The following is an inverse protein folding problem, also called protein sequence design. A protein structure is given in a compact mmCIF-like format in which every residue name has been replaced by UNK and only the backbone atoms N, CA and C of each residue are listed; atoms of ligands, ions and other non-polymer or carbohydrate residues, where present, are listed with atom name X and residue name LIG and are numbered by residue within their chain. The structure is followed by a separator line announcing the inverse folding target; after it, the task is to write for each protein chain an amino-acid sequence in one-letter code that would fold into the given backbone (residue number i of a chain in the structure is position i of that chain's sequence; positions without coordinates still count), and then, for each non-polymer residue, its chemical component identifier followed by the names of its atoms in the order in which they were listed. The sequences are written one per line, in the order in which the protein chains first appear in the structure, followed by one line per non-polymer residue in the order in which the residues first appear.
data_IF_055886472564
#
_entry.id   IF_055886472564
#
_cell.length_a   1.000
_cell.length_b   1.000
_cell.length_c   1.000
_cell.angle_alpha   90.00
_cell.angle_beta   90.00
_cell.angle_gamma   90.00
#
_symmetry.space_group_name_H-M   'P 1'
#
loop_
_entity.id
_entity.type
_entity.pdbx_description
1 polymer ?
#
# COMPACT_ATOMS: atom_id res chain seq x y z
N UNK A 1 9.99 -3.83 17.39
CA UNK A 1 9.30 -2.56 16.26
C UNK A 1 8.41 -1.96 17.00
N UNK A 2 8.51 -0.20 16.72
CA UNK A 2 7.31 -0.23 17.25
C UNK A 2 6.23 0.30 16.19
N UNK A 3 4.77 -0.14 16.16
CA UNK A 3 3.55 -0.54 15.34
C UNK A 3 2.79 0.69 15.65
N UNK A 4 2.34 2.29 14.97
CA UNK A 4 0.87 2.81 15.45
C UNK A 4 -0.15 1.62 14.79
N UNK A 5 -1.19 1.66 15.97
CA UNK A 5 -2.38 1.01 15.46
C UNK A 5 -3.39 1.73 16.50
N UNK A 6 -4.75 2.04 15.29
CA UNK A 6 -5.61 2.99 15.98
C UNK A 6 -5.16 4.66 16.73
N UNK A 7 -4.78 4.84 17.88
CA UNK A 7 -4.81 5.85 18.31
C UNK A 7 -3.58 5.76 19.37
N UNK A 8 -2.44 4.74 19.29
CA UNK A 8 -0.76 4.30 19.97
C UNK A 8 -0.32 3.56 19.25
N UNK A 9 1.23 3.90 19.80
CA UNK A 9 2.20 3.23 19.48
C UNK A 9 2.54 2.18 20.40
N UNK A 10 2.28 0.78 19.53
CA UNK A 10 2.85 -0.27 20.49
C UNK A 10 3.54 -1.15 19.99
N UNK A 11 4.01 -2.61 21.08
CA UNK A 11 4.95 -3.24 20.10
C UNK A 11 4.20 -4.17 19.13
N UNK A 12 5.22 -4.17 18.34
CA UNK A 12 4.73 -5.35 17.11
C UNK A 12 3.97 -6.58 17.96
N UNK A 13 4.45 -7.51 18.57
CA UNK A 13 3.38 -8.23 19.31
C UNK A 13 2.05 -8.12 20.15
N UNK A 14 1.96 -6.78 19.85
CA UNK A 14 0.44 -6.32 20.53
C UNK A 14 -0.32 -5.75 19.50
N UNK A 15 0.22 -5.36 18.32
CA UNK A 15 -0.46 -4.97 16.81
C UNK A 15 -1.32 -5.79 16.40
N UNK A 16 -2.76 -5.54 16.97
CA UNK A 16 -3.65 -6.80 16.24
C UNK A 16 -4.52 -6.08 15.63
N UNK A 17 -5.16 -6.80 14.74
CA UNK A 17 -6.09 -6.48 13.74
C UNK A 17 -7.45 -7.39 14.09
N UNK A 18 -8.47 -6.77 14.30
CA UNK A 18 -9.61 -8.16 14.80
C UNK A 18 -9.82 -9.03 13.51
N UNK A 19 -10.32 -10.47 13.25
CA UNK A 19 -10.31 -11.02 12.27
C UNK A 19 -11.80 -10.80 12.01
N UNK A 20 -12.76 -9.66 11.86
CA UNK A 20 -13.75 -9.33 11.22
C UNK A 20 -13.97 -8.12 10.39
N UNK A 21 -11.87 -7.56 10.80
CA UNK A 21 -11.72 -6.25 10.12
C UNK A 21 -12.24 -6.49 8.37
N UNK A 22 -13.05 -5.86 7.85
CA UNK A 22 -13.38 -5.82 6.27
C UNK A 22 -12.11 -5.29 5.64
N UNK A 23 -10.78 -4.70 6.10
CA UNK A 23 -9.67 -4.75 5.34
C UNK A 23 -9.03 -6.34 4.94
N UNK A 24 -8.86 -7.16 5.99
CA UNK A 24 -8.23 -8.29 6.29
C UNK A 24 -9.49 -8.98 5.36
N UNK A 25 -11.05 -9.22 5.30
CA UNK A 25 -11.64 -9.84 5.12
C UNK A 25 -12.00 -9.92 3.33
N UNK A 26 -11.63 -8.36 3.36
CA UNK A 26 -12.33 -7.97 1.94
C UNK A 26 -11.90 -7.17 1.42
N UNK A 27 -10.24 -6.73 1.56
CA UNK A 27 -9.59 -5.93 1.08
C UNK A 27 -10.27 -4.53 0.98
N UNK A 28 -11.43 -4.60 1.92
CA UNK A 28 -11.92 -3.05 2.03
C UNK A 28 -11.09 -2.12 2.75
N UNK A 29 -10.76 -1.20 2.10
CA UNK A 29 -8.76 -0.02 3.03
C UNK A 29 -8.24 0.42 1.63
N UNK A 30 -7.91 0.95 2.23
CA UNK A 30 -6.55 1.80 1.81
C UNK A 30 -4.88 1.84 1.91
N UNK A 31 -4.00 2.02 1.50
CA UNK A 31 -3.07 2.65 1.89
C UNK A 31 -1.63 3.71 1.26
N UNK A 32 -1.06 3.59 1.83
CA UNK A 32 0.20 5.00 0.83
C UNK A 32 1.47 3.40 1.53
N UNK A 33 2.22 4.35 0.63
CA UNK A 33 4.09 3.41 0.90
C UNK A 33 5.13 5.03 0.22
N UNK A 34 5.42 5.09 1.57
CA UNK A 34 6.29 6.59 1.91
C UNK A 34 8.07 5.97 1.86
N UNK A 35 8.85 6.49 1.62
CA UNK A 35 10.34 6.49 2.18
C UNK A 35 10.54 7.29 3.08
N UNK A 36 11.43 7.31 3.64
CA UNK A 36 12.49 7.90 4.95
C UNK A 36 13.41 8.11 3.92
N UNK A 37 14.32 9.32 4.20
CA UNK A 37 15.60 9.45 4.12
C UNK A 37 16.20 10.13 4.70
N UNK A 38 17.12 10.39 5.78
CA UNK A 38 17.89 10.76 6.58
C UNK A 38 16.61 11.54 7.63
N UNK A 39 15.81 10.44 8.17
CA UNK A 39 14.82 10.84 9.17
C UNK A 39 13.81 11.64 8.42
N UNK A 40 13.70 11.88 7.10
CA UNK A 40 12.57 12.95 6.63
C UNK A 40 11.42 12.00 5.61
N UNK A 41 10.40 12.49 5.73
CA UNK A 41 9.14 11.43 4.98
C UNK A 41 9.28 12.26 3.39
N UNK A 42 9.53 11.12 2.66
CA UNK A 42 9.54 12.05 1.59
C UNK A 42 8.12 12.57 0.77
N UNK A 43 7.91 13.68 0.14
CA UNK A 43 6.73 14.26 0.09
C UNK A 43 5.56 13.91 0.78
N UNK A 44 5.53 13.53 2.12
CA UNK A 44 4.31 12.99 3.01
C UNK A 44 3.08 13.73 3.01
N UNK A 45 3.19 14.98 2.25
CA UNK A 45 1.62 15.82 2.16
C UNK A 45 1.18 15.37 1.01
N UNK A 46 1.72 14.80 0.11
CA UNK A 46 1.19 14.42 -1.24
C UNK A 46 0.66 12.67 -1.64
N UNK A 47 0.97 12.56 -0.37
CA UNK A 47 0.79 10.81 0.00
C UNK A 47 -0.71 10.91 0.79
N UNK A 48 -0.56 11.89 1.80
CA UNK A 48 -1.62 11.81 2.98
C UNK A 48 -2.85 12.06 2.08
N UNK A 49 -2.38 13.39 1.25
CA UNK A 49 -3.96 13.89 0.55
C UNK A 49 -3.91 12.92 -0.79
N UNK A 50 -3.46 11.85 -1.29
CA UNK A 50 -3.49 11.33 -2.02
C UNK A 50 -4.52 9.68 -1.40
N UNK A 51 -3.89 9.63 0.09
CA UNK A 51 -4.73 8.48 0.88
C UNK A 51 -5.81 9.28 0.65
N UNK A 52 -5.97 10.25 1.90
CA UNK A 52 -7.62 10.83 1.55
C UNK A 52 -8.37 10.85 0.31
N UNK A 53 -8.13 11.41 -0.75
CA UNK A 53 -8.66 11.36 -1.59
C UNK A 53 -9.26 9.73 -2.63
N UNK A 54 -8.59 8.80 -2.02
CA UNK A 54 -8.93 7.02 -2.49
C UNK A 54 -9.53 6.81 -1.35
N UNK A 55 -9.73 7.10 -0.14
CA UNK A 55 -10.42 6.80 0.81
C UNK A 55 -12.15 7.29 1.02
N UNK A 56 -11.95 8.51 -0.07
CA UNK A 56 -13.24 8.89 -0.36
C UNK A 56 -14.24 8.55 -1.10
N UNK A 57 -13.53 8.00 -2.25
CA UNK A 57 -13.79 7.10 -2.83
C UNK A 57 -14.35 6.09 -2.60
N UNK A 58 -13.72 5.12 -1.22
CA UNK A 58 -14.31 4.43 -0.96
C UNK A 58 -15.48 4.36 0.26
N UNK A 59 -15.55 5.88 0.40
CA UNK A 59 -16.99 6.12 1.39
C UNK A 59 -15.80 6.00 2.66
N UNK A 60 -14.84 5.63 2.79
CA UNK A 60 -13.88 5.59 4.71
C UNK A 60 -13.35 7.40 4.76
N UNK A 61 -13.84 7.75 6.27
CA UNK A 61 -13.72 8.65 6.93
C UNK A 61 -12.34 8.45 7.09
N UNK A 62 -11.58 8.92 6.96
CA UNK A 62 -10.32 9.21 7.69
C UNK A 62 -10.46 9.41 8.93
N UNK A 63 -9.78 8.67 10.07
CA UNK A 63 -9.91 8.96 12.08
C UNK A 63 -9.16 10.40 11.49
N UNK A 64 -9.89 11.61 12.38
CA UNK A 64 -9.06 12.56 12.64
C UNK A 64 -8.49 13.48 11.13
N UNK A 65 -8.65 13.28 10.16
CA UNK A 65 -8.28 13.65 8.88
C UNK A 65 -6.93 13.93 8.50
N UNK A 66 -6.29 14.56 7.22
CA UNK A 66 -4.92 14.68 7.09
C UNK A 66 -4.13 14.88 8.33
N UNK A 67 -4.47 15.60 8.90
CA UNK A 67 -3.38 16.40 9.87
C UNK A 67 -2.82 15.22 10.33
N UNK A 68 -4.07 14.50 11.85
CA UNK A 68 -3.92 13.43 11.98
C UNK A 68 -3.25 12.09 11.52
N UNK A 69 -3.22 12.20 10.33
CA UNK A 69 -2.40 10.97 9.66
C UNK A 69 -0.97 11.34 9.33
N UNK A 70 -0.76 12.50 9.31
CA UNK A 70 0.27 13.35 9.35
C UNK A 70 1.60 12.90 10.66
N UNK A 71 0.69 13.09 11.69
CA UNK A 71 1.11 13.06 13.05
C UNK A 71 1.46 11.56 13.61
N UNK A 72 0.36 11.11 12.84
CA UNK A 72 0.94 9.38 13.14
C UNK A 72 2.22 8.78 11.89
N UNK A 73 1.99 9.28 11.18
CA UNK A 73 3.53 8.83 10.28
C UNK A 73 4.72 9.39 10.72
N UNK A 74 4.94 10.51 11.29
CA UNK A 74 5.66 11.08 12.07
C UNK A 74 5.87 10.37 13.29
N UNK A 75 4.95 10.48 14.29
CA UNK A 75 5.37 9.93 15.44
C UNK A 75 6.04 8.49 15.31
N UNK A 76 5.04 7.77 13.88
CA UNK A 76 5.84 6.24 14.32
C UNK A 76 7.21 6.54 13.29
N UNK A 77 7.52 7.13 12.56
CA UNK A 77 9.23 7.30 11.96
C UNK A 77 10.09 7.70 13.12
N UNK A 78 9.58 8.67 13.71
CA UNK A 78 10.62 8.92 14.94
C UNK A 78 10.88 7.91 16.10
N UNK A 79 9.88 7.47 16.45
CA UNK A 79 9.79 5.94 16.99
C UNK A 79 10.65 4.99 17.04
N UNK A 80 10.74 4.67 15.47
CA UNK A 80 11.63 3.68 14.75
C UNK A 80 12.75 4.29 14.97
N UNK A 81 13.94 5.17 14.90
CA UNK A 81 14.97 5.41 15.24
C UNK A 81 15.55 5.64 14.15
N UNK A 82 14.74 4.96 12.95
CA UNK A 82 15.78 4.59 11.26
C UNK A 82 16.33 6.15 10.63
N UNK A 83 17.53 6.01 9.75
CA UNK A 83 17.49 7.58 9.31
C UNK A 83 17.00 6.91 7.72
N UNK A 84 16.88 6.22 7.37
CA UNK A 84 16.01 5.52 6.16
C UNK A 84 15.38 4.54 6.20
N UNK A 85 14.23 4.16 5.53
CA UNK A 85 13.30 3.33 6.16
C UNK A 85 11.79 3.81 5.34
N UNK A 86 11.23 2.51 5.03
CA UNK A 86 9.96 2.39 4.31
C UNK A 86 8.71 2.67 5.08
N UNK A 87 7.88 3.34 4.83
CA UNK A 87 6.08 3.55 5.83
C UNK A 87 5.02 2.92 5.21
N UNK A 88 4.24 2.34 5.80
CA UNK A 88 2.98 1.60 4.97
C UNK A 88 2.23 2.44 6.26
N UNK A 89 1.04 3.29 5.45
CA UNK A 89 0.45 3.43 6.25
C UNK A 89 -0.61 3.34 5.39
N UNK A 90 -1.93 2.65 6.57
CA UNK A 90 -2.62 1.47 6.07
C UNK A 90 -4.69 2.18 6.77
N UNK A 91 -5.51 2.33 6.25
CA UNK A 91 -7.02 3.00 6.95
C UNK A 91 -7.42 1.95 5.73
N UNK A 92 -8.03 0.68 6.88
CA UNK A 92 -9.55 -0.21 6.60
C UNK A 92 -10.44 0.58 7.25
N UNK A 93 -11.67 -0.23 6.49
CA UNK A 93 -13.17 0.01 7.30
C UNK A 93 -13.17 -0.03 8.39
N UNK A 94 -12.37 -1.36 9.14
CA UNK A 94 -12.38 -1.36 10.58
C UNK A 94 -13.76 -2.68 10.67
N UNK A 95 -13.92 -2.63 11.51
CA UNK A 95 -14.31 -4.32 11.85
C UNK A 95 -16.21 -4.01 11.78
N UNK A 96 -16.63 -5.04 11.45
CA UNK A 96 -18.09 -5.08 11.14
C UNK A 96 -18.74 -6.35 11.24
N UNK A 97 -19.94 -6.80 10.70
CA UNK A 97 -20.79 -8.56 10.84
C UNK A 97 -20.00 -9.04 9.46
N UNK A 98 -20.34 -10.13 9.21
CA UNK A 98 -19.67 -10.87 8.19
C UNK A 98 -20.88 -10.39 7.02
N UNK A 99 -20.04 -10.00 6.23
CA UNK A 99 -21.08 -9.87 4.83
C UNK A 99 -20.40 -8.76 4.02
N UNK A 100 -20.44 -8.15 2.70
CA UNK A 100 -20.35 -7.44 2.50
C UNK A 100 -20.73 -5.53 2.06
N UNK A 101 -21.80 -5.45 2.77
CA UNK A 101 -22.77 -4.23 3.75
C UNK A 101 -20.82 -2.99 4.28
N UNK A 102 -21.02 -2.29 3.70
CA UNK A 102 -19.79 -1.23 4.07
C UNK A 102 -20.61 -0.56 5.33
N UNK A 103 -22.05 -0.20 5.26
CA UNK A 103 -22.38 0.78 6.60
C UNK A 103 -22.51 0.18 7.82
N UNK A 104 -22.64 -1.54 8.23
CA UNK A 104 -22.64 -1.66 9.51
C UNK A 104 -20.76 -1.73 9.76
N UNK A 105 -19.69 -0.80 9.23
CA UNK A 105 -18.79 -0.72 9.81
C UNK A 105 -18.24 0.99 10.05
N UNK A 106 -18.44 1.55 11.68
CA UNK A 106 -18.65 2.47 11.94
C UNK A 106 -17.28 3.21 12.48
N UNK A 107 -16.17 2.07 12.50
CA UNK A 107 -14.99 2.76 13.03
C UNK A 107 -13.79 2.35 12.25
N UNK A 108 -13.23 2.99 11.10
CA UNK A 108 -12.34 2.49 10.38
C UNK A 108 -10.79 2.74 11.00
N UNK A 109 -9.80 1.66 10.97
CA UNK A 109 -8.51 1.88 11.67
C UNK A 109 -7.80 2.03 10.57
N UNK A 110 -6.46 2.48 11.66
CA UNK A 110 -5.47 3.28 11.14
C UNK A 110 -4.20 2.22 11.76
N UNK A 111 -3.09 1.65 10.81
CA UNK A 111 -1.91 1.41 10.74
C UNK A 111 -0.80 1.44 10.29
N UNK A 112 0.03 2.49 11.14
CA UNK A 112 1.54 2.82 10.43
C UNK A 112 2.45 2.36 10.97
N UNK A 113 2.96 1.60 9.84
CA UNK A 113 4.43 0.77 9.99
C UNK A 113 5.55 1.13 9.74
N UNK A 114 6.30 1.25 9.94
CA UNK A 114 7.80 1.87 9.57
C UNK A 114 8.83 0.65 9.54
N UNK A 115 9.18 0.24 8.60
CA UNK A 115 10.66 -1.02 8.67
C UNK A 115 11.24 -0.23 7.24
N UNK A 116 12.54 -1.84 7.39
CA UNK A 116 13.14 -1.68 6.47
C UNK A 116 12.71 -2.31 5.00
N UNK A 117 12.39 -1.76 3.74
CA UNK A 117 12.04 -2.49 2.62
C UNK A 117 13.13 -2.32 1.75
N UNK A 118 13.69 -3.42 1.36
CA UNK A 118 14.61 -3.98 -0.05
C UNK A 118 13.78 -4.56 -0.91
N UNK A 119 13.49 -3.64 -1.99
CA UNK A 119 12.68 -4.13 -2.93
C UNK A 119 13.32 -5.43 -4.20
N UNK A 120 14.72 -4.69 -4.21
CA UNK A 120 15.42 -6.21 -5.08
C UNK A 120 16.94 -5.33 -4.75
N UNK A 121 18.35 -6.45 -4.48
CA UNK A 121 19.23 -6.31 -4.23
C UNK A 121 20.19 -5.89 -5.16
N UNK A 122 21.23 -4.48 -4.23
CA UNK A 122 21.59 -3.86 -4.67
C UNK A 122 22.46 -3.96 -5.99
N UNK A 123 22.73 -5.23 -6.88
CA UNK A 123 23.52 -5.32 -7.57
C UNK A 123 22.35 -4.98 -9.00
N UNK A 124 21.32 -5.37 -8.75
CA UNK A 124 20.01 -5.33 -9.48
C UNK A 124 19.76 -3.47 -9.88
N UNK A 125 19.98 -2.84 -9.22
CA UNK A 125 19.81 -1.36 -9.39
C UNK A 125 20.24 -1.10 -10.51
N UNK A 126 22.18 -1.30 -10.30
CA UNK A 126 23.01 -1.60 -11.29
C UNK A 126 22.45 -2.07 -12.96
N UNK A 127 21.85 -3.49 -12.43
CA UNK A 127 22.88 -4.33 -13.71
C UNK A 127 21.53 -4.25 -14.30
N UNK A 128 19.90 -4.03 -13.67
CA UNK A 128 18.56 -3.79 -14.17
C UNK A 128 17.99 -5.22 -13.51
N UNK A 129 16.59 -5.33 -13.92
CA UNK A 129 15.51 -6.10 -14.09
C UNK A 129 15.22 -6.62 -14.92
N UNK A 130 15.32 -8.34 -14.73
CA UNK A 130 14.93 -9.50 -15.75
C UNK A 130 13.01 -9.37 -15.51
N UNK A 131 12.47 -9.11 -16.69
CA UNK A 131 10.72 -8.72 -16.52
C UNK A 131 10.45 -9.53 -17.49
N UNK A 132 9.08 -10.38 -16.47
CA UNK A 132 7.92 -10.51 -17.94
C UNK A 132 7.26 -9.92 -18.40
N UNK A 133 6.15 -10.23 -19.36
CA UNK A 133 4.79 -9.21 -19.45
C UNK A 133 4.20 -10.56 -19.26
N UNK A 134 2.95 -10.40 -17.52
CA UNK A 134 2.39 -10.94 -17.22
C UNK A 134 1.25 -11.39 -18.08
N UNK A 135 0.65 -12.61 -17.43
CA UNK A 135 -0.75 -13.34 -18.49
C UNK A 135 -1.78 -13.02 -17.76
N UNK A 136 -1.70 -11.91 -16.76
CA UNK A 136 -2.74 -11.47 -15.73
C UNK A 136 -3.03 -9.67 -16.49
N UNK A 137 -3.74 -9.56 -16.56
CA UNK A 137 -4.32 -7.78 -16.77
C UNK A 137 -4.75 -7.05 -15.66
N UNK A 138 -4.16 -5.74 -15.76
CA UNK A 138 -4.57 -4.90 -14.53
C UNK A 138 -6.03 -4.42 -14.95
N UNK A 139 -6.94 -4.79 -13.79
CA UNK A 139 -8.19 -4.46 -13.82
C UNK A 139 -8.89 -3.45 -14.56
N UNK A 140 -9.91 -3.35 -15.50
CA UNK A 140 -10.07 -2.02 -15.63
C UNK A 140 -10.97 -1.15 -14.28
N UNK A 141 -11.29 0.07 -14.67
CA UNK A 141 -11.93 0.85 -13.79
C UNK A 141 -13.52 0.49 -13.45
N UNK A 142 -13.46 -0.01 -14.20
CA UNK A 142 -15.23 -0.54 -14.38
C UNK A 142 -15.85 -1.92 -13.47
N UNK A 143 -14.14 -2.37 -13.20
CA UNK A 143 -14.18 -3.69 -12.17
C UNK A 143 -13.36 -3.50 -10.85
N UNK A 144 -12.01 -2.49 -11.20
CA UNK A 144 -11.16 -2.38 -9.82
C UNK A 144 -10.64 -0.89 -10.27
N UNK A 145 -11.19 0.27 -10.20
CA UNK A 145 -10.25 0.99 -10.28
C UNK A 145 -9.03 1.42 -9.82
N UNK A 146 -7.83 1.44 -11.05
CA UNK A 146 -6.42 0.92 -10.41
C UNK A 146 -5.66 2.72 -9.87
N UNK A 147 -6.46 3.45 -10.42
CA UNK A 147 -6.09 4.89 -9.39
C UNK A 147 -6.29 4.94 -7.94
N UNK A 148 -7.48 3.84 -7.22
CA UNK A 148 -7.39 3.81 -6.00
C UNK A 148 -6.91 2.71 -5.34
N UNK A 149 -5.42 3.31 -4.47
CA UNK A 149 -5.05 2.43 -3.81
C UNK A 149 -5.41 1.90 -2.58
N UNK A 150 -6.31 0.38 -3.07
CA UNK A 150 -6.80 -0.34 -2.08
C UNK A 150 -5.94 -1.49 -1.70
N UNK A 151 -6.47 -2.03 -0.47
CA UNK A 151 -5.87 -3.32 -0.62
C UNK A 151 -6.06 -4.47 -1.32
N UNK A 152 -6.54 -4.22 -1.82
CA UNK A 152 -6.73 -5.41 -3.41
C UNK A 152 -5.67 -5.54 -3.60
N UNK A 153 -4.73 -6.39 -3.46
CA UNK A 153 -3.36 -6.51 -4.22
C UNK A 153 -2.88 -7.82 -4.51
N UNK A 154 -4.11 -8.49 -4.62
CA UNK A 154 -4.24 -10.01 -5.02
C UNK A 154 -3.58 -10.08 -6.44
N UNK A 155 -4.04 -9.11 -7.92
CA UNK A 155 -3.33 -9.57 -8.60
C UNK A 155 -1.73 -9.11 -8.89
N UNK A 156 -1.75 -7.78 -8.29
CA UNK A 156 -0.04 -7.64 -8.35
C UNK A 156 0.52 -9.05 -7.19
N UNK A 157 0.01 -9.47 -6.97
CA UNK A 157 0.81 -10.79 -5.76
C UNK A 157 0.81 -11.66 -6.78
N UNK A 158 -0.25 -11.81 -7.86
CA UNK A 158 -0.28 -13.38 -8.54
C UNK A 158 0.79 -13.05 -9.91
N UNK A 159 0.96 -11.61 -10.23
CA UNK A 159 1.75 -11.52 -11.43
C UNK A 159 3.23 -11.49 -10.88
N UNK A 160 3.47 -11.43 -9.73
CA UNK A 160 4.69 -11.25 -9.00
C UNK A 160 5.16 -12.48 -9.26
N UNK A 161 4.38 -13.86 -8.34
CA UNK A 161 4.50 -14.88 -8.02
C UNK A 161 4.75 -15.85 -9.49
N UNK A 162 4.27 -14.84 -10.79
CA UNK A 162 3.88 -15.59 -12.00
C UNK A 162 5.65 -15.08 -12.51
N UNK A 163 6.17 -14.22 -12.22
CA UNK A 163 7.55 -13.69 -12.88
C UNK A 163 8.61 -14.94 -11.92
N UNK A 164 8.64 -14.72 -10.61
CA UNK A 164 9.36 -16.07 -9.97
C UNK A 164 9.48 -17.03 -10.43
N UNK A 165 8.34 -18.04 -10.88
CA UNK A 165 7.88 -18.90 -11.12
C UNK A 165 8.70 -19.07 -12.54
N UNK A 166 9.19 -17.95 -13.34
CA UNK A 166 9.64 -17.78 -14.73
C UNK A 166 11.17 -17.54 -14.62
N UNK A 167 11.87 -17.11 -13.10
CA UNK A 167 12.88 -17.35 -12.65
C UNK A 167 13.33 -16.07 -13.31
N UNK A 168 12.56 -14.53 -13.25
CA UNK A 168 12.39 -13.29 -13.44
C UNK A 168 12.30 -12.59 -12.20
N UNK A 169 13.01 -11.44 -12.21
CA UNK A 169 12.98 -10.28 -10.96
C UNK A 169 10.97 -9.68 -11.27
N UNK A 170 10.53 -9.45 -12.14
CA UNK A 170 9.29 -8.90 -11.87
C UNK A 170 8.32 -9.22 -12.97
N UNK A 171 7.34 -9.06 -12.89
CA UNK A 171 6.54 -8.28 -14.22
C UNK A 171 5.61 -7.04 -14.55
N UNK A 172 5.49 -7.06 -15.88
CA UNK A 172 4.89 -6.02 -16.52
C UNK A 172 3.15 -6.35 -16.64
N UNK A 173 2.38 -5.73 -15.90
CA UNK A 173 1.18 -5.64 -16.06
C UNK A 173 0.52 -5.20 -17.48
N UNK A 174 -0.27 -5.59 -18.24
CA UNK A 174 -0.63 -4.71 -19.32
C UNK A 174 -2.43 -4.52 -18.95
N UNK A 175 -2.70 -3.38 -19.69
CA UNK A 175 -4.07 -3.02 -19.01
C UNK A 175 -5.29 -3.89 -20.07
N UNK A 176 -6.16 -3.64 -20.07
CA UNK A 176 -7.48 -3.98 -20.90
C UNK A 176 -7.15 -4.58 -22.33
N UNK A 177 -6.64 -2.90 -23.28
CA UNK A 177 -6.25 -2.57 -23.98
C UNK A 177 -4.93 -2.98 -24.57
N UNK A 178 -4.03 -3.92 -23.89
CA UNK A 178 -2.98 -4.50 -23.99
C UNK A 178 -1.86 -3.33 -24.41
N UNK A 179 -2.17 -2.34 -23.46
CA UNK A 179 -0.98 -0.91 -23.18
C UNK A 179 -0.29 -1.48 -22.07
N UNK A 180 1.10 -1.34 -21.67
CA UNK A 180 2.13 -1.40 -20.62
C UNK A 180 0.83 -0.51 -19.67
N UNK A 181 0.62 -0.97 -18.16
CA UNK A 181 0.00 -0.10 -17.13
C UNK A 181 1.02 0.12 -16.24
N UNK A 182 1.81 -0.74 -15.70
CA UNK A 182 2.94 -0.96 -14.65
C UNK A 182 3.16 -2.17 -14.40
N UNK A 183 4.59 -2.21 -13.33
CA UNK A 183 5.28 -3.06 -12.97
C UNK A 183 4.12 -3.72 -11.67
N UNK A 184 4.47 -5.08 -10.61
CA UNK A 184 3.83 -5.63 -9.77
C UNK A 184 3.47 -4.27 -8.28
N UNK A 185 5.06 -3.22 -8.45
CA UNK A 185 5.20 -2.59 -7.30
C UNK A 185 5.71 -1.00 -7.93
N UNK A 186 5.53 -0.99 -8.62
CA UNK A 186 6.60 0.06 -9.34
C UNK A 186 5.60 0.47 -11.14
N UNK A 187 5.57 1.96 -10.92
CA UNK A 187 5.99 2.46 -12.44
C UNK A 187 6.65 2.61 -13.14
N UNK A 188 6.29 2.08 -14.39
CA UNK A 188 7.20 2.09 -15.71
C UNK A 188 7.49 3.47 -16.34
N UNK A 189 8.20 3.57 -16.81
CA UNK A 189 8.68 5.03 -17.51
C UNK A 189 9.74 4.36 -18.64
N UNK A 190 9.18 5.06 -20.10
CA UNK A 190 9.98 5.04 -20.98
C UNK A 190 10.91 6.05 -21.45
N UNK A 191 11.98 6.23 -21.37
CA UNK A 191 12.91 7.38 -22.05
C UNK A 191 12.77 7.03 -23.83
N UNK A 192 12.63 8.15 -24.51
CA UNK A 192 13.27 7.71 -25.81
C UNK A 192 13.52 9.09 -26.17
N UNK A 193 14.56 8.93 -27.19
CA UNK A 193 15.84 9.83 -28.09
C UNK A 193 14.73 10.71 -28.80
#
# INVERSE_FOLDING_TARGET
MKIWIDDALVDERDAVVSVRDHGLLYGDGVFEGLRVYDRRVFRLDAHVRRLEFVARILGIALPGGIDRMREIVLATVESSERDNAYVRLVVTRGAGPLGVDPSACTTPRVICIVDDLELYPAEKREQGLDLITSTLRRPGADVLDPRVKSLNYLNNVQAKREALQRGADDALLLNAEACVAEATVANVFAYRD
#
